data_IF_624908634711
#
_entry.id   IF_624908634711
#
_cell.length_a   1.000
_cell.length_b   1.000
_cell.length_c   1.000
_cell.angle_alpha   90.00
_cell.angle_beta   90.00
_cell.angle_gamma   90.00
#
_symmetry.space_group_name_H-M   'P 1'
#
loop_
_entity.id
_entity.type
_entity.pdbx_description
1 polymer ?
#
# COMPACT_ATOMS: atom_id res chain seq x y z
N UNK A 1 20.79 -30.24 -13.79
CA UNK A 1 19.20 -30.43 -12.66
C UNK A 1 18.91 -28.90 -13.33
N UNK A 2 17.69 -29.05 -13.51
CA UNK A 2 16.52 -28.09 -13.33
C UNK A 2 16.83 -26.47 -11.59
N UNK A 3 17.12 -25.66 -11.52
CA UNK A 3 17.05 -24.67 -10.47
C UNK A 3 15.44 -24.39 -10.59
N UNK A 4 15.29 -24.86 -9.35
CA UNK A 4 13.52 -24.77 -8.79
C UNK A 4 13.63 -22.97 -8.31
N UNK A 5 12.47 -22.50 -9.40
CA UNK A 5 12.03 -21.45 -9.41
C UNK A 5 11.66 -21.05 -7.46
N UNK A 6 11.64 -22.07 -7.06
CA UNK A 6 11.22 -21.97 -5.45
C UNK A 6 12.74 -21.00 -4.61
N UNK A 7 14.10 -21.58 -5.10
CA UNK A 7 15.22 -21.59 -4.46
C UNK A 7 15.67 -20.06 -4.55
N UNK A 8 15.48 -19.17 -5.18
CA UNK A 8 15.77 -17.91 -5.60
C UNK A 8 15.56 -17.22 -4.29
N UNK A 9 16.74 -16.67 -3.57
CA UNK A 9 16.41 -15.53 -2.31
C UNK A 9 15.70 -14.44 -2.96
N UNK A 10 14.57 -14.39 -2.69
CA UNK A 10 13.75 -13.10 -2.66
C UNK A 10 14.30 -12.50 -1.54
N UNK A 11 15.05 -11.32 -2.19
CA UNK A 11 15.91 -10.10 -1.17
C UNK A 11 14.54 -9.26 0.18
N UNK A 12 13.26 -9.30 -0.23
CA UNK A 12 12.33 -9.06 0.93
C UNK A 12 12.16 -10.45 1.47
N UNK A 13 12.51 -11.59 1.56
CA UNK A 13 12.72 -12.22 2.62
C UNK A 13 13.89 -12.56 3.42
N UNK A 14 15.06 -11.42 3.44
CA UNK A 14 16.17 -10.85 4.33
C UNK A 14 15.40 -9.78 5.06
N UNK A 15 15.52 -10.52 6.29
CA UNK A 15 14.95 -9.89 7.55
C UNK A 15 15.36 -8.11 7.86
N UNK A 16 16.53 -8.10 7.67
CA UNK A 16 17.43 -7.09 7.03
C UNK A 16 16.38 -5.77 6.46
N UNK A 17 15.63 -6.40 5.43
CA UNK A 17 15.21 -5.48 4.22
C UNK A 17 13.87 -4.51 4.94
N UNK A 18 13.05 -4.74 6.26
CA UNK A 18 12.47 -4.06 6.73
C UNK A 18 13.66 -3.26 7.73
N UNK A 19 14.32 -3.58 8.63
CA UNK A 19 15.29 -2.71 9.52
C UNK A 19 16.16 -2.11 8.57
N UNK A 20 16.31 -1.86 7.50
CA UNK A 20 17.36 -1.05 6.27
C UNK A 20 16.44 -0.27 5.77
N UNK A 21 15.16 -0.18 5.31
CA UNK A 21 14.25 0.38 4.28
C UNK A 21 13.37 1.00 5.31
N UNK A 22 12.45 -0.15 6.49
CA UNK A 22 11.90 0.41 7.16
C UNK A 22 12.15 1.03 8.54
N UNK A 23 13.53 1.38 8.75
CA UNK A 23 13.78 1.52 10.16
C UNK A 23 13.40 2.97 10.76
N UNK A 24 12.73 3.43 12.25
CA UNK A 24 12.57 3.90 12.42
C UNK A 24 13.37 5.64 12.28
N UNK A 25 14.96 5.20 11.65
CA UNK A 25 15.37 6.60 11.39
C UNK A 25 14.90 7.11 10.26
N UNK A 26 14.59 6.36 9.00
CA UNK A 26 14.34 6.34 7.44
C UNK A 26 12.66 6.85 7.30
N UNK A 27 11.92 5.76 8.12
CA UNK A 27 10.39 5.75 8.04
C UNK A 27 10.11 5.80 9.46
N UNK A 28 10.11 7.17 10.23
CA UNK A 28 9.66 7.23 11.29
C UNK A 28 8.57 7.05 11.42
N UNK A 29 7.71 6.55 12.97
CA UNK A 29 6.19 6.64 13.15
C UNK A 29 5.70 7.67 13.09
N UNK A 30 4.73 8.37 12.07
CA UNK A 30 3.96 9.70 12.66
C UNK A 30 2.48 9.25 12.42
N UNK A 31 1.72 10.33 12.07
CA UNK A 31 0.13 10.31 12.30
C UNK A 31 -0.53 10.05 10.80
N UNK A 32 0.71 9.85 9.74
CA UNK A 32 0.22 9.97 8.48
C UNK A 32 -0.82 8.35 8.46
N UNK A 33 -0.07 7.24 9.27
CA UNK A 33 -1.41 5.63 8.48
C UNK A 33 -2.81 6.43 9.52
N UNK A 34 -2.40 6.87 10.98
CA UNK A 34 -4.20 7.19 11.17
C UNK A 34 -4.39 8.05 10.45
N UNK A 35 -4.38 9.22 9.95
CA UNK A 35 -5.00 10.01 8.75
C UNK A 35 -5.42 9.59 7.49
N UNK A 36 -4.37 8.76 7.24
CA UNK A 36 -4.92 7.95 5.70
C UNK A 36 -6.33 6.63 6.09
N UNK A 37 -5.70 5.94 6.82
CA UNK A 37 -6.95 4.87 7.50
C UNK A 37 -8.35 5.72 8.12
N UNK A 38 -8.89 7.02 8.73
CA UNK A 38 -9.57 7.76 8.48
C UNK A 38 -10.28 8.23 7.20
N UNK A 39 -8.98 8.82 6.79
CA UNK A 39 -9.66 9.33 4.96
C UNK A 39 -10.36 8.09 4.24
N UNK A 40 -10.24 7.14 4.74
CA UNK A 40 -10.35 5.50 3.75
C UNK A 40 -11.57 5.19 4.77
N UNK A 41 -11.74 5.13 5.97
CA UNK A 41 -13.19 4.44 6.34
C UNK A 41 -14.30 5.49 6.29
N UNK A 42 -13.94 6.99 6.00
CA UNK A 42 -14.80 8.42 5.59
C UNK A 42 -15.05 8.16 4.15
N UNK A 43 -14.31 7.90 2.81
CA UNK A 43 -14.51 7.81 1.57
C UNK A 43 -14.78 6.63 1.12
N UNK A 44 -13.81 5.42 1.25
CA UNK A 44 -14.07 4.17 0.59
C UNK A 44 -15.02 3.40 1.27
N UNK A 45 -14.60 2.68 2.84
CA UNK A 45 -15.19 1.61 3.73
C UNK A 45 -16.84 2.47 4.23
N UNK A 46 -16.72 3.29 4.82
CA UNK A 46 -17.52 3.87 5.36
C UNK A 46 -18.62 3.53 6.81
N UNK A 47 -18.26 1.82 6.60
CA UNK A 47 -18.19 1.43 7.78
C UNK A 47 -17.29 0.79 8.60
N UNK A 48 -17.04 -0.04 9.79
CA UNK A 48 -15.95 -0.70 10.53
C UNK A 48 -16.74 -2.15 9.72
N UNK A 49 -15.53 -3.31 10.42
CA UNK A 49 -15.86 -5.01 10.35
C UNK A 49 -14.58 -5.22 10.09
N UNK A 50 -14.43 -6.59 9.59
CA UNK A 50 -13.40 -7.60 9.14
C UNK A 50 -12.51 -6.88 8.37
N UNK A 51 -10.84 -6.68 8.46
CA UNK A 51 -10.36 -6.00 7.39
C UNK A 51 -8.87 -6.70 7.66
N UNK A 52 -8.77 -7.03 6.28
CA UNK A 52 -7.24 -7.74 6.61
C UNK A 52 -6.29 -6.45 5.52
N UNK A 53 -5.04 -6.49 6.17
CA UNK A 53 -4.12 -5.13 5.59
C UNK A 53 -2.87 -6.28 5.49
N UNK A 54 -2.86 -6.28 3.90
CA UNK A 54 -1.66 -7.30 2.99
C UNK A 54 -0.96 -6.21 2.33
N UNK A 55 0.29 -7.07 3.23
CA UNK A 55 1.91 -6.33 3.17
C UNK A 55 1.86 -5.36 4.29
N UNK A 56 1.40 -5.67 5.69
CA UNK A 56 1.32 -5.12 7.04
C UNK A 56 2.49 -4.33 7.53
N UNK A 57 3.87 -4.90 7.25
CA UNK A 57 4.99 -4.26 7.45
C UNK A 57 5.46 -4.48 9.11
N UNK A 58 5.37 -3.23 9.42
CA UNK A 58 5.33 -2.90 11.20
C UNK A 58 4.42 -2.69 11.62
N UNK A 59 3.38 -2.59 10.74
CA UNK A 59 1.76 -2.94 11.77
C UNK A 59 0.99 -1.71 11.94
N UNK A 60 2.19 -0.65 11.24
CA UNK A 60 1.49 0.65 11.72
C UNK A 60 -0.06 0.99 10.72
N UNK A 61 -0.68 0.43 10.18
CA UNK A 61 -2.47 0.43 9.73
C UNK A 61 -2.85 -0.37 10.58
N UNK A 62 -2.25 -1.68 11.12
CA UNK A 62 -2.97 -2.25 11.70
C UNK A 62 -3.39 -1.39 12.89
N UNK A 63 -2.52 -0.93 13.92
CA UNK A 63 -2.67 0.20 14.80
C UNK A 63 -4.17 0.91 14.70
N UNK A 64 -3.76 1.95 13.02
CA UNK A 64 -4.21 2.86 12.41
C UNK A 64 -5.98 2.28 12.72
N UNK A 65 -5.97 1.67 11.65
CA UNK A 65 -7.47 0.74 11.47
C UNK A 65 -8.29 -0.02 12.86
N UNK A 66 -7.43 -0.83 14.10
CA UNK A 66 -7.90 -0.78 15.00
C UNK A 66 -8.25 -0.06 16.01
N UNK A 67 -7.79 1.43 16.23
CA UNK A 67 -8.49 2.51 17.03
C UNK A 67 -9.42 3.11 16.07
N UNK A 68 -9.76 2.99 14.94
CA UNK A 68 -11.15 3.31 14.43
C UNK A 68 -11.99 2.14 14.26
N UNK A 69 -11.87 0.95 15.51
CA UNK A 69 -13.13 -0.08 15.28
C UNK A 69 -13.12 -1.02 14.71
N UNK A 70 -12.36 -1.13 13.91
CA UNK A 70 -11.83 -2.72 12.55
C UNK A 70 -11.44 -4.02 13.38
N UNK A 71 -12.42 -5.18 13.47
CA UNK A 71 -11.03 -5.98 13.48
C UNK A 71 -10.16 -6.42 12.64
N UNK A 72 -9.22 -6.47 12.96
CA UNK A 72 -7.49 -6.05 11.83
C UNK A 72 -7.05 -7.29 11.93
N UNK A 73 -6.50 -8.10 10.92
CA UNK A 73 -5.59 -9.45 10.48
C UNK A 73 -4.42 -8.63 9.85
N UNK A 74 -2.93 -9.04 9.59
CA UNK A 74 -2.25 -8.85 9.18
C UNK A 74 -1.56 -9.93 8.30
N UNK A 75 -1.00 -9.61 7.22
CA UNK A 75 -0.18 -10.89 6.08
C UNK A 75 0.93 -9.73 5.42
N UNK A 76 2.17 -10.64 5.63
CA UNK A 76 3.51 -9.85 5.12
C UNK A 76 4.29 -10.79 4.73
N UNK A 77 5.22 -10.96 4.44
CA UNK A 77 6.56 -12.20 3.62
C UNK A 77 7.62 -12.12 4.91
N UNK A 78 7.50 -10.67 6.08
CA UNK A 78 8.77 -10.91 6.81
C UNK A 78 7.75 -11.21 8.57
N UNK A 79 8.08 -11.66 9.43
CA UNK A 79 7.15 -12.26 10.75
C UNK A 79 7.53 -10.64 11.05
N UNK A 80 6.55 -10.34 11.16
CA UNK A 80 6.33 -8.84 12.59
C UNK A 80 6.90 -9.21 13.70
N UNK A 81 6.82 -8.31 14.47
CA UNK A 81 7.47 -8.21 15.87
C UNK A 81 6.68 -9.11 16.94
N UNK A 82 7.24 -9.50 18.13
CA UNK A 82 6.29 -10.70 18.71
C UNK A 82 5.11 -10.10 19.46
N UNK A 83 5.04 -8.59 19.34
CA UNK A 83 4.61 -7.73 20.28
C UNK A 83 3.34 -7.23 19.55
N UNK A 84 3.21 -7.22 17.75
CA UNK A 84 2.23 -7.09 17.13
C UNK A 84 1.23 -8.18 16.96
N UNK A 85 2.34 -9.71 17.63
CA UNK A 85 1.41 -10.94 17.61
C UNK A 85 0.89 -11.02 18.24
N UNK A 86 1.00 -10.77 19.16
CA UNK A 86 -0.01 -11.03 20.67
C UNK A 86 -1.56 -9.94 20.30
N UNK A 87 -1.48 -9.32 20.00
CA UNK A 87 -2.35 -7.75 19.75
C UNK A 87 -3.12 -8.44 18.27
N UNK A 88 -2.54 -8.57 17.41
CA UNK A 88 -3.55 -9.21 15.84
C UNK A 88 -3.16 -10.25 15.53
N UNK A 89 -4.22 -11.01 14.59
CA UNK A 89 -3.98 -11.89 13.47
C UNK A 89 -3.18 -11.82 12.59
N UNK A 90 -2.02 -12.26 13.05
CA UNK A 90 -0.62 -12.04 12.00
C UNK A 90 0.05 -13.75 11.16
N UNK A 91 -0.09 -13.51 9.85
CA UNK A 91 0.20 -14.34 8.78
C UNK A 91 1.77 -14.58 8.06
N UNK A 92 2.31 -15.13 8.03
CA UNK A 92 3.50 -14.90 7.45
C UNK A 92 2.93 -15.66 5.47
N UNK A 93 2.97 -14.76 4.88
CA UNK A 93 3.06 -15.81 3.36
C UNK A 93 3.69 -14.88 2.23
N UNK A 94 4.22 -15.39 1.59
CA UNK A 94 5.14 -14.99 0.29
C UNK A 94 4.23 -14.96 -0.93
N UNK A 95 4.09 -13.86 -1.55
CA UNK A 95 3.01 -13.84 -2.43
C UNK A 95 3.20 -13.76 -3.77
N UNK A 96 4.61 -14.09 -3.80
CA UNK A 96 5.53 -14.25 -5.31
C UNK A 96 5.13 -15.64 -5.64
N UNK A 97 4.76 -16.70 -4.73
CA UNK A 97 4.41 -18.06 -4.95
C UNK A 97 3.12 -18.77 -4.24
N UNK A 98 3.00 -17.82 -2.86
CA UNK A 98 1.91 -18.61 -1.92
C UNK A 98 0.56 -18.39 -2.20
N UNK A 99 -0.39 -18.40 -2.00
CA UNK A 99 -2.08 -17.91 -1.74
C UNK A 99 -2.32 -17.37 0.21
N UNK A 100 -2.83 -16.03 -0.32
CA UNK A 100 -3.24 -15.80 1.09
C UNK A 100 -3.80 -17.06 1.80
N UNK A 101 -3.14 -17.12 3.24
CA UNK A 101 -3.42 -17.92 3.84
C UNK A 101 -4.91 -17.80 5.16
N UNK A 102 -5.88 -17.22 4.03
CA UNK A 102 -7.02 -16.84 5.05
C UNK A 102 -8.46 -17.39 4.04
N UNK A 103 -9.50 -17.48 4.63
CA UNK A 103 -10.71 -18.65 4.10
C UNK A 103 -11.32 -17.52 2.98
N UNK A 104 -12.10 -17.49 2.46
CA UNK A 104 -13.00 -17.69 1.44
C UNK A 104 -13.93 -16.59 1.99
N UNK A 105 -14.49 -15.14 1.80
CA UNK A 105 -15.50 -14.68 2.33
C UNK A 105 -15.46 -14.35 3.90
N UNK A 106 -13.98 -14.28 4.03
CA UNK A 106 -13.71 -13.79 5.48
C UNK A 106 -13.80 -12.53 6.17
N UNK A 107 -13.42 -11.82 4.90
CA UNK A 107 -12.87 -10.16 5.23
C UNK A 107 -14.31 -8.86 4.46
N UNK A 108 -14.60 -8.15 5.19
CA UNK A 108 -15.31 -7.02 4.76
C UNK A 108 -15.02 -6.10 4.22
N UNK A 109 -13.54 -5.96 4.51
CA UNK A 109 -12.06 -4.53 3.66
C UNK A 109 -11.02 -5.41 3.75
N UNK A 110 -10.36 -5.09 2.39
CA UNK A 110 -8.76 -5.37 2.47
C UNK A 110 -8.49 -4.16 2.50
N UNK A 111 -7.41 -3.66 2.27
CA UNK A 111 -6.08 -2.75 2.96
C UNK A 111 -5.05 -3.48 1.99
N UNK A 112 -4.14 -2.59 1.40
CA UNK A 112 -2.76 -2.87 0.60
C UNK A 112 -1.97 -1.44 0.33
N UNK A 113 -1.19 -1.80 0.64
CA UNK A 113 -0.32 -0.33 0.65
C UNK A 113 1.08 -0.78 0.11
N UNK A 114 1.41 -0.17 -0.68
CA UNK A 114 3.29 -0.21 -1.17
C UNK A 114 3.50 -2.12 -1.12
N UNK A 115 2.79 -2.95 -2.20
CA UNK A 115 3.05 -4.18 -2.17
C UNK A 115 3.43 -4.63 -3.33
N UNK A 116 1.65 -4.89 -4.41
CA UNK A 116 2.24 -4.97 -5.43
C UNK A 116 2.77 -4.63 -6.49
N UNK A 117 3.68 -3.57 -6.45
CA UNK A 117 4.68 -3.11 -7.04
C UNK A 117 6.24 -4.23 -6.62
N UNK A 118 6.15 -4.87 -5.73
CA UNK A 118 7.11 -5.62 -5.43
C UNK A 118 7.22 -6.75 -5.88
N UNK A 119 5.74 -7.28 -6.63
CA UNK A 119 5.31 -8.59 -7.18
C UNK A 119 5.75 -8.52 -8.98
N UNK A 120 6.52 -9.89 -9.61
CA UNK A 120 6.80 -10.11 -10.39
C UNK A 120 5.45 -10.37 -11.25
N UNK A 121 4.60 -10.96 -9.97
CA UNK A 121 2.98 -11.41 -10.75
C UNK A 121 1.86 -11.24 -9.87
N UNK A 122 0.86 -10.09 -10.04
CA UNK A 122 0.24 -9.95 -8.88
C UNK A 122 -0.85 -10.53 -8.92
N UNK A 123 -1.44 -11.30 -9.57
CA UNK A 123 -1.89 -12.45 -9.30
C UNK A 123 -2.36 -12.97 -8.06
N UNK A 124 -1.45 -13.67 -7.21
CA UNK A 124 -1.38 -14.49 -5.93
C UNK A 124 -2.32 -13.34 -5.01
N UNK A 125 -1.68 -11.83 -5.26
CA UNK A 125 -2.21 -10.51 -4.05
C UNK A 125 -3.79 -10.39 -4.88
N UNK A 126 -3.96 -9.96 -6.07
CA UNK A 126 -5.46 -9.64 -6.19
C UNK A 126 -6.43 -10.62 -6.41
N UNK A 127 -6.07 -11.65 -6.80
CA UNK A 127 -6.87 -12.90 -6.82
C UNK A 127 -7.35 -13.51 -5.50
N UNK A 128 -5.96 -13.36 -4.76
CA UNK A 128 -6.65 -13.81 -3.61
C UNK A 128 -7.16 -12.97 -2.36
N UNK A 129 -7.06 -11.58 -2.75
CA UNK A 129 -8.25 -10.26 -2.16
C UNK A 129 -8.94 -10.25 -2.20
N UNK A 130 -9.70 -11.06 -3.91
CA UNK A 130 -10.94 -11.19 -4.29
C UNK A 130 -11.34 -12.55 -3.49
N UNK A 131 -10.63 -13.34 -3.18
CA UNK A 131 -11.38 -14.17 -2.56
C UNK A 131 -11.63 -14.20 -1.32
N UNK A 132 -10.75 -13.88 -0.48
CA UNK A 132 -11.08 -13.72 0.82
C UNK A 132 -11.89 -12.80 1.45
N UNK A 133 -12.30 -11.75 0.45
CA UNK A 133 -13.40 -10.86 0.82
C UNK A 133 -14.72 -11.53 0.53
N UNK A 134 -15.32 -10.75 1.18
CA UNK A 134 -16.90 -11.06 1.23
C UNK A 134 -17.79 -10.61 0.09
N UNK A 135 -18.94 -11.32 -0.16
CA UNK A 135 -19.61 -10.81 -1.13
C UNK A 135 -20.11 -9.11 -1.50
N UNK A 136 -19.98 -8.08 -1.62
CA UNK A 136 -19.84 -6.88 -1.58
C UNK A 136 -18.87 -5.65 -0.61
N UNK A 137 -18.04 -6.99 0.00
CA UNK A 137 -16.82 -6.16 0.59
C UNK A 137 -15.78 -4.96 -0.34
N UNK A 138 -15.02 -4.51 0.07
CA UNK A 138 -14.35 -3.04 -0.62
C UNK A 138 -13.14 -3.75 -0.14
N UNK A 139 -12.21 -3.30 -1.52
CA UNK A 139 -10.87 -3.08 -1.60
C UNK A 139 -9.89 -1.77 -1.49
N UNK A 140 -8.98 -1.65 -1.19
CA UNK A 140 -7.97 -0.50 -1.63
C UNK A 140 -6.68 -1.07 -1.41
N UNK A 141 -6.29 -0.50 -3.03
CA UNK A 141 -4.79 -1.05 -3.24
C UNK A 141 -4.24 0.62 -3.63
N UNK A 142 -3.08 0.64 -2.92
CA UNK A 142 -2.47 1.83 -3.47
C UNK A 142 -0.71 1.28 -3.75
N UNK A 143 -0.37 1.82 -4.86
CA UNK A 143 0.94 1.41 -4.87
C UNK A 143 2.20 3.03 -5.84
N UNK A 144 2.98 3.18 -6.17
CA UNK A 144 3.17 4.50 -6.75
C UNK A 144 2.75 4.37 -8.17
N UNK A 145 2.66 5.89 -8.71
CA UNK A 145 2.19 6.07 -9.87
C UNK A 145 3.61 6.25 -10.94
N UNK A 146 3.59 5.35 -11.78
CA UNK A 146 4.62 5.23 -13.17
C UNK A 146 4.61 6.90 -13.54
N UNK A 147 3.48 7.46 -13.84
CA UNK A 147 3.30 8.59 -14.55
C UNK A 147 4.67 9.63 -13.96
N UNK A 148 4.35 9.31 -12.58
CA UNK A 148 4.83 10.54 -11.68
C UNK A 148 6.10 9.83 -11.03
N UNK A 149 6.55 8.35 -11.22
CA UNK A 149 8.07 8.26 -10.77
C UNK A 149 8.78 7.97 -11.64
N UNK A 150 8.58 7.23 -12.61
CA UNK A 150 9.15 7.23 -13.85
C UNK A 150 10.83 7.58 -13.81
N UNK A 151 10.94 9.17 -13.48
CA UNK A 151 12.35 9.79 -13.80
C UNK A 151 13.38 9.28 -12.61
N UNK A 152 12.71 8.78 -11.77
CA UNK A 152 14.00 7.95 -11.02
C UNK A 152 13.33 7.39 -9.53
N UNK A 153 11.99 8.16 -8.92
CA UNK A 153 11.74 7.76 -7.85
C UNK A 153 10.94 6.66 -7.69
N UNK A 154 10.51 5.81 -8.46
CA UNK A 154 10.02 4.61 -8.60
C UNK A 154 11.56 3.93 -7.94
N UNK A 155 12.43 3.82 -8.61
CA UNK A 155 13.77 2.46 -8.33
C UNK A 155 14.44 3.27 -6.64
N UNK A 156 13.56 4.37 -5.71
CA UNK A 156 14.08 4.59 -4.49
C UNK A 156 14.35 3.68 -3.70
N UNK A 157 13.33 2.19 -4.02
CA UNK A 157 13.28 1.08 -3.41
C UNK A 157 13.49 0.29 -4.52
N UNK A 158 14.64 -0.31 -4.54
CA UNK A 158 15.12 -1.10 -5.22
C UNK A 158 14.76 -2.49 -5.79
N UNK A 159 13.75 -2.94 -5.11
CA UNK A 159 12.89 -4.54 -4.93
C UNK A 159 11.54 -4.11 -5.45
N UNK A 160 11.29 -2.50 -6.08
CA UNK A 160 9.96 -2.50 -7.24
C UNK A 160 10.45 -2.98 -8.41
N UNK A 161 9.55 -3.47 -8.74
CA UNK A 161 9.77 -4.93 -9.92
C UNK A 161 8.91 -4.61 -11.19
N UNK A 162 7.70 -3.89 -10.65
CA UNK A 162 6.55 -3.62 -11.18
C UNK A 162 5.50 -2.90 -11.46
N UNK A 163 6.36 -1.63 -12.52
CA UNK A 163 5.21 -0.42 -12.63
C UNK A 163 3.68 -0.01 -12.42
N UNK A 164 3.07 0.79 -11.91
CA UNK A 164 1.44 0.64 -12.44
C UNK A 164 1.30 1.86 -12.87
N UNK A 165 0.43 2.07 -13.94
CA UNK A 165 -0.52 3.41 -14.31
C UNK A 165 -1.94 2.85 -13.65
N UNK A 166 -2.77 4.27 -13.88
CA UNK A 166 -4.28 4.32 -13.57
C UNK A 166 -4.85 3.10 -14.34
N UNK A 167 -4.65 2.60 -15.84
CA UNK A 167 -5.19 1.49 -16.36
C UNK A 167 -5.24 0.72 -16.57
N UNK A 168 -3.15 0.36 -15.92
CA UNK A 168 -3.09 -1.12 -16.07
C UNK A 168 -3.30 -1.49 -14.37
N UNK A 169 -3.40 -0.66 -13.33
CA UNK A 169 -3.90 -0.79 -11.48
C UNK A 169 -4.95 -1.30 -12.21
N UNK A 170 -6.26 -0.77 -12.78
CA UNK A 170 -7.94 -1.31 -13.08
C UNK A 170 -7.69 -2.52 -13.82
N UNK A 171 -7.32 -2.79 -14.86
CA UNK A 171 -6.78 -4.20 -15.74
C UNK A 171 -6.82 -5.00 -14.71
N UNK A 172 -5.97 -5.10 -14.08
CA UNK A 172 -5.64 -6.04 -12.95
C UNK A 172 -6.73 -6.61 -12.10
N UNK A 173 -7.04 -5.83 -11.54
CA UNK A 173 -8.30 -5.81 -10.32
C UNK A 173 -9.41 -5.88 -11.59
N UNK A 174 -9.61 -5.83 -12.83
CA UNK A 174 -10.94 -6.40 -13.47
C UNK A 174 -10.99 -7.34 -13.69
N UNK A 175 -9.57 -8.07 -14.11
CA UNK A 175 -9.57 -9.55 -14.31
C UNK A 175 -9.34 -10.65 -13.23
N UNK A 176 -9.44 -9.73 -12.12
CA UNK A 176 -9.26 -10.62 -11.12
C UNK A 176 -10.69 -10.74 -10.40
N UNK A 177 -11.78 -10.00 -11.46
CA UNK A 177 -12.99 -10.33 -10.72
C UNK A 177 -13.92 -8.53 -10.07
N UNK A 178 -12.78 -7.92 -9.93
CA UNK A 178 -13.56 -6.82 -9.35
C UNK A 178 -14.23 -6.22 -9.92
N UNK A 179 -15.53 -5.09 -9.78
CA UNK A 179 -16.10 -4.43 -10.07
C UNK A 179 -16.16 -2.85 -9.32
N UNK A 180 -17.01 -2.02 -10.03
CA UNK A 180 -16.65 -0.81 -9.70
C UNK A 180 -15.69 -0.43 -8.90
N UNK A 181 -14.56 -0.35 -10.07
CA UNK A 181 -13.41 0.11 -9.77
C UNK A 181 -13.36 1.43 -9.87
N UNK A 182 -12.77 2.46 -9.11
CA UNK A 182 -12.15 3.74 -9.01
C UNK A 182 -10.36 4.04 -9.27
N UNK A 183 -9.70 3.75 -9.89
CA UNK A 183 -8.31 4.19 -9.89
C UNK A 183 -8.18 5.96 -10.12
N UNK A 184 -7.26 6.64 -9.42
CA UNK A 184 -6.75 7.68 -9.24
C UNK A 184 -5.84 8.46 -8.90
N UNK A 185 -5.17 9.53 -9.11
CA UNK A 185 -3.80 9.85 -8.33
C UNK A 185 -4.12 10.29 -7.05
N UNK A 186 -3.31 9.48 -6.10
CA UNK A 186 -3.81 9.72 -4.86
C UNK A 186 -1.99 10.93 -4.10
N UNK A 187 -2.18 12.14 -4.03
CA UNK A 187 -1.40 12.37 -3.41
C UNK A 187 -0.98 12.43 -1.43
N UNK A 188 0.21 12.47 -1.30
CA UNK A 188 0.25 12.07 -0.02
C UNK A 188 0.15 13.13 0.87
N UNK A 189 -0.83 14.12 0.81
CA UNK A 189 -0.67 15.17 1.66
C UNK A 189 -2.07 15.50 2.11
N UNK A 190 -2.26 15.24 3.46
CA UNK A 190 -3.74 15.27 3.92
C UNK A 190 -3.88 16.59 4.03
N UNK A 191 -4.01 17.24 3.77
CA UNK A 191 -4.68 18.70 3.91
C UNK A 191 -4.86 18.92 2.21
N UNK A 192 -4.39 18.30 1.60
CA UNK A 192 -5.12 18.22 0.14
C UNK A 192 -6.76 17.42 0.02
N UNK A 193 -6.80 16.24 0.89
CA UNK A 193 -7.73 15.42 1.19
C UNK A 193 -9.67 16.27 1.32
N UNK A 194 -8.68 17.14 2.69
CA UNK A 194 -9.70 17.98 3.11
C UNK A 194 -10.15 19.16 2.11
N UNK A 195 -9.44 19.34 1.05
CA UNK A 195 -9.29 20.31 0.07
C UNK A 195 -8.78 20.09 -0.64
N UNK A 196 -9.36 19.51 -2.02
CA UNK A 196 -9.56 19.56 -3.41
C UNK A 196 -9.36 20.03 -4.01
N UNK A 197 -9.72 21.80 -3.58
CA UNK A 197 -9.63 22.67 -4.53
C UNK A 197 -7.68 23.13 -4.40
N UNK A 198 -7.52 22.52 -3.33
CA UNK A 198 -5.68 23.10 -4.03
C UNK A 198 -4.75 21.95 -4.98
N UNK A 199 -5.51 21.07 -5.49
CA UNK A 199 -4.90 20.22 -6.29
C UNK A 199 -4.28 20.96 -7.56
N UNK A 200 -4.72 22.00 -8.08
CA UNK A 200 -4.36 22.85 -9.10
C UNK A 200 -3.18 23.46 -8.63
N UNK A 201 -2.93 23.88 -7.86
CA UNK A 201 -1.92 24.86 -7.04
C UNK A 201 -0.79 23.60 -6.78
N UNK A 202 -1.03 22.39 -6.28
CA UNK A 202 -0.05 21.11 -5.92
C UNK A 202 0.44 21.28 -7.01
N UNK A 203 -0.45 20.59 -8.38
CA UNK A 203 0.34 20.61 -9.48
C UNK A 203 1.20 21.46 -10.04
N UNK A 204 0.81 22.77 -10.20
CA UNK A 204 1.56 23.77 -10.47
C UNK A 204 3.12 23.57 -9.52
N UNK A 205 2.85 23.65 -8.61
CA UNK A 205 3.88 23.11 -7.45
C UNK A 205 5.21 22.37 -8.04
N UNK A 206 4.37 20.80 -8.18
CA UNK A 206 4.85 19.62 -8.64
C UNK A 206 6.23 19.86 -9.70
N UNK A 207 5.54 21.37 -11.11
CA UNK A 207 5.98 21.20 -12.15
C UNK A 207 7.40 22.33 -11.52
N UNK A 208 7.40 22.70 -10.65
CA UNK A 208 8.87 23.82 -10.55
C UNK A 208 10.24 22.60 -10.17
N UNK A 209 11.55 23.18 -10.94
CA UNK A 209 12.63 22.04 -10.62
C UNK A 209 12.89 21.74 -9.46
N UNK A 210 11.89 22.42 -8.38
CA UNK A 210 12.70 21.69 -7.08
C UNK A 210 13.10 20.30 -6.39
N UNK A 211 14.27 20.15 -6.16
CA UNK A 211 15.13 18.62 -5.37
C UNK A 211 14.45 18.26 -4.58
N UNK A 212 14.49 17.45 -3.93
CA UNK A 212 14.22 16.70 -2.77
C UNK A 212 15.17 15.67 -2.52
N UNK A 213 15.25 15.36 -1.24
CA UNK A 213 16.02 13.92 -0.26
C UNK A 213 15.22 13.42 0.08
N UNK A 214 15.12 12.08 -0.31
CA UNK A 214 13.60 10.85 0.07
C UNK A 214 13.96 11.07 1.54
N UNK A 215 15.44 10.97 2.20
CA UNK A 215 15.51 10.41 3.44
C UNK A 215 16.31 11.45 4.23
N UNK A 216 17.88 11.59 4.55
CA UNK A 216 18.88 12.36 5.09
C UNK A 216 18.94 13.26 4.01
N UNK A 217 19.69 14.56 4.91
CA UNK A 217 20.31 15.57 4.73
C UNK A 217 19.84 16.28 3.13
N UNK A 218 18.69 16.22 3.79
CA UNK A 218 17.84 17.67 2.49
C UNK A 218 18.25 19.01 2.82
N UNK A 219 18.29 19.34 1.94
CA UNK A 219 18.96 20.73 1.20
C UNK A 219 17.89 21.86 2.03
N UNK A 220 16.39 21.55 2.08
CA UNK A 220 15.21 22.09 2.79
C UNK A 220 14.76 21.70 4.28
N UNK A 221 14.13 22.73 5.08
CA UNK A 221 13.63 21.98 6.26
C UNK A 221 12.72 20.65 6.39
N UNK A 222 12.49 20.00 7.15
CA UNK A 222 11.95 18.73 6.85
C UNK A 222 10.60 19.00 6.44
N UNK A 223 9.49 19.99 7.01
CA UNK A 223 8.56 20.11 6.24
C UNK A 223 8.13 20.09 5.29
N UNK A 224 9.12 21.69 4.67
CA UNK A 224 9.26 21.83 3.28
C UNK A 224 9.67 20.48 2.37
N UNK A 225 10.64 20.20 2.43
CA UNK A 225 11.44 18.70 1.77
C UNK A 225 9.77 17.23 1.93
N UNK A 226 9.43 17.33 2.74
CA UNK A 226 7.89 16.20 2.59
C UNK A 226 6.93 16.97 1.31
N UNK A 227 6.71 18.18 1.59
CA UNK A 227 5.75 18.70 0.41
C UNK A 227 6.69 18.74 -0.66
N UNK A 228 7.61 19.19 -0.78
CA UNK A 228 8.18 18.60 -2.43
C UNK A 228 8.26 17.28 -2.73
N UNK A 229 8.73 16.67 -1.99
CA UNK A 229 8.81 14.62 -1.83
C UNK A 229 7.09 14.52 -2.76
N UNK A 230 5.85 15.21 -1.52
CA UNK A 230 4.76 14.11 -1.11
C UNK A 230 3.79 15.01 -2.45
N UNK A 231 4.59 16.44 -3.07
CA UNK A 231 3.89 16.75 -4.49
C UNK A 231 3.84 15.79 -5.51
N UNK A 232 5.57 15.46 -5.51
CA UNK A 232 5.81 14.36 -7.02
C UNK A 232 6.06 12.93 -6.73
N UNK A 233 6.10 12.52 -5.53
CA UNK A 233 5.70 11.28 -5.72
C UNK A 233 4.62 11.04 -5.38
N UNK A 234 3.20 10.60 -6.35
CA UNK A 234 2.06 10.25 -6.43
C UNK A 234 2.02 9.34 -6.12
N UNK A 235 1.13 8.42 -5.85
CA UNK A 235 0.48 7.32 -5.28
C UNK A 235 -0.89 7.11 -6.58
N UNK A 236 -1.24 5.76 -6.60
CA UNK A 236 -2.21 5.45 -7.07
C UNK A 236 -3.22 5.11 -5.86
N UNK A 237 -4.36 5.40 -5.80
CA UNK A 237 -5.33 4.80 -4.72
C UNK A 237 -6.46 3.88 -5.92
N UNK A 238 -6.64 2.73 -5.92
CA UNK A 238 -7.86 2.16 -6.33
C UNK A 238 -8.66 1.82 -5.57
N UNK A 239 -9.84 1.92 -5.67
CA UNK A 239 -11.00 1.44 -4.84
C UNK A 239 -11.90 0.52 -5.64
N UNK A 240 -12.39 -0.69 -4.96
CA UNK A 240 -12.79 -1.33 -5.63
C UNK A 240 -13.71 -2.50 -5.03
N UNK A 241 -14.55 -3.64 -5.62
CA UNK A 241 -15.41 -4.29 -4.78
C UNK A 241 -15.83 -5.70 -5.45
N UNK A 242 -15.96 -6.47 -4.89
CA UNK A 242 -16.48 -8.07 -5.08
C UNK A 242 -17.73 -7.79 -5.47
N UNK A 243 -18.46 -8.50 -6.15
CA UNK A 243 -19.88 -8.55 -6.87
C UNK A 243 -20.47 -8.89 -5.77
N UNK A 244 -21.82 -8.46 -5.24
CA UNK A 244 -22.84 -8.60 -4.09
C UNK A 244 -22.98 -10.45 -4.67
N UNK A 245 -23.18 -10.73 -5.52
CA UNK A 245 -23.39 -12.26 -5.68
C UNK A 245 -22.67 -13.28 -6.50
#
# INVERSE_FOLDING_TARGET
MPNNPQDKPTVLKDPRYLEVTYSTTRAPVGEYPAMLARHLMETAYKKTGKLLDIGSGRGDFLDAFSHLGYEVSGVDISPLSAAAADTYTLKTCNLECEPLPFNENEFDFIFSKSVIEHLHTPYNLVSGAYRVLKPGGVAVIMTPSWAHTYWGPFYIDHTHVTPYTIPSLADVLQIAGFENISSRYFYQLPWVWRHSSLLPIIRLFSALPLSYRPYENARWPDSFNKLIRFSKEVMLLAVCQKPSR
#
